data_IF_237005846344
#
_entry.id   IF_237005846344
#
_cell.length_a   1.000
_cell.length_b   1.000
_cell.length_c   1.000
_cell.angle_alpha   90.00
_cell.angle_beta   90.00
_cell.angle_gamma   90.00
#
_symmetry.space_group_name_H-M   'P 1'
#
loop_
_entity.id
_entity.type
_entity.pdbx_description
1 polymer ?
#
# COMPACT_ATOMS: atom_id res chain seq x y z
N UNK A 1 -5.75 12.56 30.41
CA UNK A 1 -5.97 11.25 30.08
C UNK A 1 -6.72 11.16 29.04
N UNK A 2 -6.45 10.62 28.15
CA UNK A 2 -7.30 10.92 26.65
C UNK A 2 -7.82 9.73 26.75
N UNK A 3 -8.92 9.51 26.37
CA UNK A 3 -10.36 8.96 26.32
C UNK A 3 -10.01 8.10 25.25
N UNK A 4 -9.72 7.06 24.81
CA UNK A 4 -9.58 5.88 23.60
C UNK A 4 -10.90 5.61 23.20
N UNK A 5 -11.78 5.83 22.70
CA UNK A 5 -13.54 5.32 22.46
C UNK A 5 -13.58 5.63 20.53
N UNK A 6 -13.03 4.75 20.15
CA UNK A 6 -13.87 3.69 19.13
C UNK A 6 -13.62 2.78 18.47
N UNK A 7 -14.15 1.63 18.90
CA UNK A 7 -13.85 0.40 18.63
C UNK A 7 -14.08 0.18 17.14
N UNK A 8 -13.30 -0.08 15.79
CA UNK A 8 -13.75 -0.45 14.91
C UNK A 8 -11.87 -0.65 14.40
N UNK A 9 -12.25 -1.71 13.07
CA UNK A 9 -10.91 -1.43 12.68
C UNK A 9 -11.24 -0.41 11.30
N UNK A 10 -9.77 -0.61 10.34
CA UNK A 10 -9.27 0.15 8.98
C UNK A 10 -9.78 -0.59 8.56
N UNK A 11 -10.89 -0.18 7.45
CA UNK A 11 -11.26 -1.28 6.18
C UNK A 11 -11.00 -0.10 5.07
N UNK A 12 -11.03 -0.71 3.99
CA UNK A 12 -11.06 -0.17 2.58
C UNK A 12 -11.62 1.34 2.25
N UNK A 13 -13.17 0.92 2.63
CA UNK A 13 -14.21 1.83 2.90
C UNK A 13 -13.57 2.86 3.82
N UNK A 14 -13.38 2.71 4.86
CA UNK A 14 -13.42 3.87 5.67
C UNK A 14 -11.73 4.71 5.76
N UNK A 15 -11.12 4.39 4.93
CA UNK A 15 -10.01 4.60 4.82
C UNK A 15 -10.22 5.87 3.66
N UNK A 16 -10.84 5.04 1.89
CA UNK A 16 -11.31 5.95 1.24
C UNK A 16 -11.86 7.23 2.06
N UNK A 17 -13.03 6.97 2.40
CA UNK A 17 -13.81 7.88 3.43
C UNK A 17 -12.92 9.10 4.32
N UNK A 18 -11.72 8.73 4.78
CA UNK A 18 -10.65 9.67 5.83
C UNK A 18 -9.91 10.33 4.79
N UNK A 19 -9.64 9.84 3.93
CA UNK A 19 -8.94 10.35 2.85
C UNK A 19 -9.25 11.06 1.55
N UNK A 20 -10.62 10.76 1.33
CA UNK A 20 -11.58 12.04 0.36
C UNK A 20 -11.07 11.39 -0.47
N UNK A 21 -11.17 9.93 -1.16
CA UNK A 21 -11.43 9.36 -2.34
C UNK A 21 -12.70 8.11 -2.78
N UNK A 22 -13.14 8.56 -3.90
CA UNK A 22 -14.45 7.61 -4.53
C UNK A 22 -13.76 6.36 -4.38
N UNK A 23 -14.59 5.08 -4.14
CA UNK A 23 -14.25 3.51 -3.88
C UNK A 23 -14.59 3.11 -5.33
N UNK A 24 -13.78 3.00 -5.89
CA UNK A 24 -13.75 2.23 -7.40
C UNK A 24 -14.01 1.18 -7.19
N UNK A 25 -13.14 -0.02 -5.91
CA UNK A 25 -13.43 -1.38 -6.01
C UNK A 25 -13.60 -1.52 -4.64
N UNK A 26 -14.25 -2.50 -4.26
CA UNK A 26 -14.85 -2.62 -2.75
C UNK A 26 -13.43 -3.75 -1.82
N UNK A 27 -13.00 -4.31 -2.44
CA UNK A 27 -11.52 -4.79 -2.08
C UNK A 27 -10.24 -4.07 -2.32
N UNK A 28 -10.21 -3.24 -3.26
CA UNK A 28 -8.58 -2.49 -2.96
C UNK A 28 -9.14 -0.78 -3.17
N UNK A 29 -7.79 -0.33 -2.87
CA UNK A 29 -7.95 1.19 -3.12
C UNK A 29 -6.38 1.52 -3.25
N UNK A 30 -6.12 2.55 -3.84
CA UNK A 30 -4.62 3.19 -4.18
C UNK A 30 -4.60 4.06 -2.89
N UNK A 31 -3.19 3.86 -2.61
CA UNK A 31 -2.75 4.80 -1.43
C UNK A 31 -2.64 6.49 -1.93
N UNK A 32 -3.08 7.14 -1.98
CA UNK A 32 -3.15 9.14 -1.86
C UNK A 32 -3.53 9.56 -0.91
N UNK A 33 -2.88 9.90 -0.34
CA UNK A 33 -2.76 11.08 1.16
C UNK A 33 -2.78 12.54 0.62
N UNK A 34 -2.95 13.26 -0.63
CA UNK A 34 -3.16 14.50 -1.38
C UNK A 34 -4.43 15.30 -0.91
N UNK A 35 -5.42 14.06 -0.95
CA UNK A 35 -7.02 15.16 -0.35
C UNK A 35 -6.91 14.80 1.21
N UNK A 36 -6.21 14.08 2.48
CA UNK A 36 -6.69 13.97 3.38
C UNK A 36 -6.78 15.38 3.83
N UNK A 37 -8.14 15.48 4.70
CA UNK A 37 -8.16 16.73 5.80
C UNK A 37 -8.34 16.15 7.08
N UNK A 38 -7.49 15.85 7.81
CA UNK A 38 -7.03 15.62 8.86
C UNK A 38 -6.39 16.46 10.39
N UNK A 39 -7.25 16.53 11.27
CA UNK A 39 -6.65 17.59 12.14
C UNK A 39 -5.82 16.79 13.53
N UNK A 40 -5.92 15.43 13.67
CA UNK A 40 -5.42 14.60 14.20
C UNK A 40 -5.26 13.15 13.57
N UNK A 41 -3.55 12.65 13.97
CA UNK A 41 -3.12 11.07 13.62
C UNK A 41 -4.23 10.39 14.13
N UNK A 42 -5.00 9.57 13.16
CA UNK A 42 -5.47 8.50 13.74
C UNK A 42 -4.61 6.95 13.56
N UNK A 43 -4.55 6.75 14.15
CA UNK A 43 -3.89 5.08 14.59
C UNK A 43 -5.20 3.94 14.78
N UNK A 44 -5.21 3.04 13.90
CA UNK A 44 -6.30 1.90 14.24
C UNK A 44 -5.37 0.76 13.56
N UNK A 45 -5.82 -0.54 13.66
CA UNK A 45 -5.60 -1.68 13.67
C UNK A 45 -6.52 -1.92 12.21
N UNK A 46 -5.66 -2.36 10.95
CA UNK A 46 -6.39 -2.48 10.03
C UNK A 46 -6.87 -4.10 9.78
N UNK A 47 -7.90 -4.14 8.53
CA UNK A 47 -8.06 -5.81 8.23
C UNK A 47 -7.79 -5.47 6.89
N UNK A 48 -7.13 -5.37 6.20
CA UNK A 48 -6.29 -5.84 5.09
C UNK A 48 -4.96 -5.65 5.01
N UNK A 49 -4.38 -5.65 3.94
CA UNK A 49 -2.88 -5.62 3.03
C UNK A 49 -2.94 -4.45 2.85
N UNK A 50 -1.79 -3.95 3.23
CA UNK A 50 -1.12 -2.68 2.44
C UNK A 50 0.42 -2.80 1.78
N UNK A 51 0.54 -2.67 0.46
CA UNK A 51 1.98 -2.20 -0.09
C UNK A 51 1.99 -1.06 -0.22
N UNK A 52 2.90 -0.58 0.81
CA UNK A 52 3.56 0.92 0.86
C UNK A 52 4.75 1.09 0.31
N UNK A 53 4.93 1.88 -0.88
CA UNK A 53 6.29 2.14 -1.54
C UNK A 53 6.32 3.76 -1.23
N UNK A 54 7.97 3.95 -0.82
CA UNK A 54 8.73 5.00 -0.32
C UNK A 54 9.69 5.75 -0.98
N UNK A 55 8.58 6.46 -2.04
CA UNK A 55 9.43 7.49 -3.25
C UNK A 55 10.08 8.59 -2.29
N UNK A 56 10.62 9.04 -1.72
CA UNK A 56 11.18 10.20 -1.28
C UNK A 56 12.47 10.28 -1.72
N UNK A 57 12.74 11.29 -2.41
CA UNK A 57 13.96 11.87 -2.86
C UNK A 57 15.24 12.28 -2.11
N UNK A 58 14.65 12.89 -1.24
CA UNK A 58 15.48 13.31 0.32
C UNK A 58 15.64 12.35 0.89
N UNK A 59 15.48 11.16 1.46
CA UNK A 59 15.27 10.20 1.90
C UNK A 59 16.85 9.05 1.13
N UNK A 60 16.69 9.20 0.04
CA UNK A 60 17.64 8.64 -1.16
C UNK A 60 19.14 8.38 -0.19
N UNK A 61 19.43 9.70 0.65
CA UNK A 61 20.92 9.49 1.18
C UNK A 61 20.75 8.51 2.27
N UNK A 62 20.10 7.95 2.54
CA UNK A 62 19.96 7.33 4.25
C UNK A 62 20.29 5.86 3.58
N UNK A 63 21.58 4.88 4.22
CA UNK A 63 21.71 3.36 3.95
C UNK A 63 20.40 2.81 5.20
N UNK A 64 19.98 1.54 4.31
CA UNK A 64 19.13 0.68 5.14
C UNK A 64 17.73 1.19 5.24
N UNK A 65 17.52 2.22 4.27
CA UNK A 65 15.92 2.58 3.97
C UNK A 65 14.96 1.61 3.66
N UNK A 66 14.06 1.44 3.82
CA UNK A 66 12.86 0.91 4.33
C UNK A 66 12.17 1.73 2.56
N UNK A 67 12.39 0.91 1.88
CA UNK A 67 12.05 0.93 0.21
C UNK A 67 10.22 0.93 -0.11
N UNK A 68 9.83 -0.26 0.61
CA UNK A 68 8.82 -1.06 0.79
C UNK A 68 8.24 -1.77 1.63
N UNK A 69 6.88 -2.07 2.13
CA UNK A 69 6.53 -2.42 4.02
C UNK A 69 5.35 -2.72 3.09
N UNK A 70 5.38 -4.38 3.69
CA UNK A 70 3.88 -4.96 3.46
C UNK A 70 3.24 -4.84 4.68
N UNK A 71 2.17 -4.62 5.42
CA UNK A 71 1.37 -4.72 5.94
C UNK A 71 0.41 -5.31 6.29
N UNK A 72 0.26 -6.45 7.23
CA UNK A 72 -0.90 -7.60 7.35
C UNK A 72 -2.01 -7.14 8.07
N UNK A 73 -2.94 -7.73 7.57
CA UNK A 73 -3.95 -7.73 8.32
C UNK A 73 -4.15 -7.83 10.00
N UNK A 74 -4.29 -7.08 11.17
CA UNK A 74 -4.39 -7.11 12.43
C UNK A 74 -3.25 -6.10 12.89
N UNK A 75 -2.06 -5.83 11.97
CA UNK A 75 -1.48 -4.38 12.10
C UNK A 75 -1.89 -3.20 12.58
N UNK A 76 -1.83 -2.01 12.97
CA UNK A 76 -1.76 -0.70 13.10
C UNK A 76 -1.19 -0.11 12.49
N UNK A 77 -2.07 0.88 11.41
CA UNK A 77 -1.88 1.44 9.98
C UNK A 77 -2.06 2.46 11.07
N UNK A 78 -1.22 4.16 10.32
CA UNK A 78 -1.46 5.51 10.89
C UNK A 78 -1.54 6.55 9.20
N UNK A 79 -2.78 7.16 9.63
CA UNK A 79 -2.91 8.53 8.62
C UNK A 79 -2.66 9.83 9.21
N UNK A 80 -1.69 10.36 8.66
CA UNK A 80 -1.02 11.51 9.56
C UNK A 80 -1.91 12.94 9.36
N UNK A 81 -2.25 13.47 10.22
CA UNK A 81 -2.78 14.86 10.54
C UNK A 81 -1.88 15.98 9.08
N UNK A 82 -2.38 16.15 8.65
CA UNK A 82 -2.18 17.42 7.11
C UNK A 82 -0.56 17.96 7.81
N UNK A 83 -0.43 18.48 8.65
CA UNK A 83 0.80 19.29 9.26
C UNK A 83 1.81 18.63 9.29
N UNK A 84 1.96 16.93 10.13
CA UNK A 84 2.78 15.76 10.17
C UNK A 84 3.06 15.11 8.71
N UNK A 85 2.66 15.77 7.49
CA UNK A 85 2.79 14.53 6.15
C UNK A 85 4.49 15.79 5.73
N UNK A 86 5.04 14.61 5.43
CA UNK A 86 6.24 14.96 4.90
C UNK A 86 6.17 15.06 3.24
N UNK A 87 6.20 15.84 2.72
CA UNK A 87 6.00 15.85 1.10
C UNK A 87 7.08 14.88 0.53
N UNK A 88 6.52 13.82 -0.19
CA UNK A 88 6.78 12.85 -0.69
C UNK A 88 5.88 11.55 -0.11
N UNK A 89 4.64 11.65 0.43
CA UNK A 89 3.81 10.44 0.76
C UNK A 89 3.87 9.26 -0.05
N UNK A 90 4.07 8.21 0.99
CA UNK A 90 3.87 6.96 0.24
C UNK A 90 3.39 6.77 -0.66
N UNK A 91 3.11 6.22 -2.00
CA UNK A 91 2.70 5.35 -2.99
C UNK A 91 1.88 3.83 -3.05
N UNK A 92 1.12 3.29 -2.93
CA UNK A 92 1.17 2.39 -2.92
C UNK A 92 -0.59 1.34 -2.80
N UNK A 93 -0.72 0.52 -2.69
CA UNK A 93 -2.46 -0.31 -3.03
C UNK A 93 -2.47 -1.02 -1.20
N UNK A 94 -3.48 -0.94 -0.99
CA UNK A 94 -4.51 -1.40 0.13
C UNK A 94 -5.29 -2.42 -0.73
N UNK A 95 -5.32 -3.64 0.25
CA UNK A 95 -5.99 -4.74 -0.38
C UNK A 95 -6.60 -5.87 0.82
N UNK A 96 -7.66 -6.18 0.49
CA UNK A 96 -8.91 -7.13 1.37
C UNK A 96 -7.97 -8.17 1.19
N UNK A 97 -8.09 -9.08 1.70
CA UNK A 97 -7.76 -10.62 1.95
C UNK A 97 -8.83 -11.73 0.60
N UNK A 98 -9.85 -11.04 1.26
CA UNK A 98 -11.08 -11.60 -0.05
C UNK A 98 -10.23 -11.49 -1.53
N UNK A 99 -9.73 -10.71 -1.80
CA UNK A 99 -9.18 -10.28 -3.18
C UNK A 99 -8.08 -11.52 -3.38
N UNK A 100 -7.26 -12.02 -3.03
CA UNK A 100 -6.63 -12.74 -3.33
C UNK A 100 -6.90 -14.34 -3.03
N UNK A 101 -8.35 -14.81 -2.93
CA UNK A 101 -9.02 -16.00 -2.86
C UNK A 101 -9.22 -16.80 -4.47
N UNK A 102 -8.52 -17.66 -4.61
CA UNK A 102 -8.61 -18.59 -5.61
C UNK A 102 -7.24 -18.12 -6.56
N UNK A 103 -6.67 -17.06 -6.13
CA UNK A 103 -5.43 -16.54 -6.71
C UNK A 103 -3.45 -17.36 -6.41
N UNK A 104 -2.71 -17.30 -7.19
CA UNK A 104 -1.79 -18.01 -7.07
C UNK A 104 -0.71 -17.08 -5.59
N UNK A 105 -1.51 -15.85 -5.21
CA UNK A 105 -0.97 -15.04 -4.41
C UNK A 105 -1.59 -15.45 -2.93
N UNK A 106 -2.51 -15.64 -2.40
CA UNK A 106 -3.51 -16.24 -1.35
C UNK A 106 -2.47 -16.85 -0.61
N UNK A 107 -1.50 -17.98 -1.09
CA UNK A 107 -1.12 -19.02 -0.26
C UNK A 107 0.33 -18.94 -0.35
N UNK A 108 0.92 -17.40 -0.73
CA UNK A 108 2.30 -16.96 -1.25
C UNK A 108 2.63 -15.80 -0.26
N UNK A 109 1.47 -14.79 -0.19
CA UNK A 109 2.15 -13.72 0.46
C UNK A 109 2.42 -13.39 1.84
N UNK A 110 2.46 -14.34 2.57
CA UNK A 110 3.15 -14.75 4.16
C UNK A 110 5.02 -15.21 3.72
N UNK A 111 5.02 -15.08 2.52
CA UNK A 111 6.51 -15.64 2.46
C UNK A 111 7.11 -14.65 1.75
N UNK A 112 6.65 -13.59 1.68
CA UNK A 112 7.42 -12.36 1.28
C UNK A 112 7.41 -11.38 2.71
N UNK A 113 9.44 -11.01 2.18
CA UNK A 113 9.20 -10.02 3.78
C UNK A 113 8.44 -8.83 4.00
N UNK A 114 8.02 -8.70 5.38
CA UNK A 114 7.28 -7.75 5.51
C UNK A 114 7.60 -5.99 5.56
N UNK A 115 9.33 -5.92 5.38
CA UNK A 115 10.01 -5.12 4.77
C UNK A 115 11.04 -5.39 3.50
N UNK A 116 11.13 -4.50 2.85
CA UNK A 116 12.18 -4.38 1.44
C UNK A 116 13.34 -3.54 1.77
N UNK A 117 14.51 -3.38 2.71
CA UNK A 117 15.37 -2.67 2.82
C UNK A 117 16.57 -2.91 2.05
N UNK A 118 16.70 -2.05 1.01
CA UNK A 118 18.10 -2.27 -0.19
C UNK A 118 19.13 -1.45 0.76
N UNK A 119 20.16 -2.20 0.48
CA UNK A 119 21.52 -1.76 1.15
C UNK A 119 21.93 -0.15 0.42
N UNK A 120 21.42 0.10 -1.00
CA UNK A 120 21.77 1.67 -1.60
C UNK A 120 20.38 1.91 -2.01
N UNK A 121 20.19 2.69 -2.95
CA UNK A 121 19.07 3.36 -3.83
C UNK A 121 19.20 2.78 -5.00
N UNK A 122 17.84 2.80 -5.23
CA UNK A 122 16.49 1.90 -6.59
C UNK A 122 17.60 2.91 -7.66
N UNK A 123 18.06 2.04 -8.85
CA UNK A 123 17.73 3.07 -9.92
C UNK A 123 16.60 3.25 -10.43
N UNK A 124 16.70 4.47 -11.30
CA UNK A 124 15.98 5.03 -11.54
C UNK A 124 14.85 4.02 -12.78
N UNK A 125 15.55 3.33 -13.33
CA UNK A 125 14.76 2.03 -14.56
C UNK A 125 13.82 1.03 -12.98
N UNK A 126 14.45 0.59 -12.33
CA UNK A 126 13.79 -0.13 -10.74
C UNK A 126 12.63 1.28 -10.08
N UNK A 127 12.89 2.10 -10.08
CA UNK A 127 11.55 2.79 -9.85
C UNK A 127 10.38 3.16 -10.37
N UNK A 128 11.03 3.11 -12.13
CA UNK A 128 10.26 3.30 -12.92
C UNK A 128 8.95 2.09 -13.20
N UNK A 129 9.90 0.84 -13.20
CA UNK A 129 9.10 -0.43 -12.97
C UNK A 129 8.34 -0.71 -12.04
N UNK A 130 8.14 -0.54 -10.67
CA UNK A 130 7.61 0.07 -9.61
C UNK A 130 6.59 1.00 -10.18
N UNK A 131 6.55 1.75 -10.36
CA UNK A 131 6.07 2.92 -10.73
C UNK A 131 4.79 2.53 -11.22
N UNK A 132 4.95 2.16 -12.69
CA UNK A 132 4.44 1.88 -13.80
C UNK A 132 3.93 0.61 -13.00
N UNK A 133 3.75 -0.48 -12.41
CA UNK A 133 3.17 -1.32 -11.99
C UNK A 133 2.28 -1.04 -10.83
N UNK A 134 2.44 -0.38 -9.86
CA UNK A 134 1.45 0.65 -9.33
C UNK A 134 0.61 1.62 -10.09
N UNK A 135 0.70 1.91 -11.32
CA UNK A 135 -0.57 2.68 -12.13
C UNK A 135 -1.39 1.47 -12.92
N UNK A 136 -0.45 0.38 -13.82
CA UNK A 136 -1.48 -0.71 -14.30
C UNK A 136 -2.25 -1.01 -13.14
N UNK A 137 -2.20 -1.65 -11.77
CA UNK A 137 -2.99 -1.34 -10.98
C UNK A 137 -4.52 -0.69 -10.85
N UNK A 138 -3.70 0.70 -10.67
CA UNK A 138 -4.74 1.63 -11.08
C UNK A 138 -5.56 1.79 -11.94
N UNK A 139 -5.47 1.85 -12.84
CA UNK A 139 -6.07 1.07 -14.68
C UNK A 139 -6.99 -0.01 -14.41
N UNK A 140 -6.11 -1.03 -13.82
CA UNK A 140 -7.58 -2.16 -13.72
C UNK A 140 -8.41 -1.70 -12.74
N UNK A 141 -8.43 -0.73 -11.69
CA UNK A 141 -9.32 -0.34 -10.75
C UNK A 141 -10.36 0.31 -11.49
N UNK A 142 -10.07 1.07 -12.91
CA UNK A 142 -11.36 1.48 -13.57
C UNK A 142 -12.29 0.86 -14.46
N UNK A 143 -11.88 -0.26 -14.74
CA UNK A 143 -12.60 -1.34 -15.65
C UNK A 143 -13.83 -1.74 -14.57
N UNK A 144 -14.48 -2.01 -15.36
CA UNK A 144 -15.83 -3.15 -14.62
C UNK A 144 -15.58 -4.72 -13.93
N UNK A 145 -15.93 -4.58 -12.72
CA UNK A 145 -15.13 -5.49 -11.65
C UNK A 145 -16.00 -6.54 -12.50
N UNK A 146 -15.28 -7.40 -12.71
CA UNK A 146 -15.99 -8.85 -13.46
C UNK A 146 -14.89 -9.95 -12.77
N UNK A 147 -14.79 -11.28 -13.49
CA UNK A 147 -14.49 -12.63 -13.15
C UNK A 147 -13.07 -12.69 -13.20
N UNK A 148 -12.59 -11.55 -14.19
CA UNK A 148 -10.98 -11.54 -13.81
C UNK A 148 -10.85 -10.62 -13.00
N UNK A 149 -11.13 -9.54 -12.97
CA UNK A 149 -10.22 -8.26 -11.90
C UNK A 149 -9.40 -9.11 -11.40
N UNK A 150 -9.84 -9.85 -9.70
CA UNK A 150 -9.67 -9.78 -8.63
C UNK A 150 -7.90 -11.14 -9.37
N UNK A 151 -7.89 -11.84 -10.21
CA UNK A 151 -6.79 -12.58 -10.70
C UNK A 151 -6.25 -11.49 -11.26
N UNK A 152 -6.45 -10.41 -11.65
CA UNK A 152 -5.23 -9.75 -13.11
C UNK A 152 -4.67 -8.87 -11.74
N UNK A 153 -5.55 -8.15 -11.06
CA UNK A 153 -5.01 -7.41 -9.69
C UNK A 153 -4.09 -7.87 -8.89
N UNK A 154 -4.55 -9.10 -8.42
CA UNK A 154 -3.37 -10.24 -7.92
C UNK A 154 -2.16 -10.37 -8.47
N UNK A 155 -1.92 -10.68 -9.56
CA UNK A 155 -1.02 -10.88 -10.46
C UNK A 155 0.33 -9.54 -10.61
N UNK A 156 -0.19 -8.51 -10.64
CA UNK A 156 0.08 -7.51 -10.18
C UNK A 156 0.89 -7.04 -8.88
N UNK A 157 0.01 -7.40 -7.55
CA UNK A 157 0.46 -7.51 -6.65
C UNK A 157 1.83 -8.17 -6.27
N UNK A 158 1.71 -9.35 -7.11
CA UNK A 158 2.52 -10.66 -6.76
C UNK A 158 3.49 -10.15 -7.78
N UNK A 159 3.74 -9.61 -9.08
CA UNK A 159 5.04 -9.12 -9.89
C UNK A 159 4.92 -8.02 -8.79
N UNK A 160 4.86 -7.07 -8.64
CA UNK A 160 5.35 -6.49 -7.31
C UNK A 160 6.10 -6.64 -6.49
N UNK A 161 5.90 -7.80 -5.78
CA UNK A 161 6.38 -8.37 -4.31
C UNK A 161 7.57 -8.81 -5.10
N UNK A 162 7.60 -9.66 -6.41
CA UNK A 162 8.98 -10.34 -6.52
C UNK A 162 9.59 -8.89 -7.15
N UNK A 163 9.08 -7.98 -7.84
CA UNK A 163 10.26 -6.72 -8.19
C UNK A 163 11.21 -6.28 -7.04
N UNK A 164 10.29 -6.07 -5.52
CA UNK A 164 10.99 -5.66 -4.33
C UNK A 164 11.78 -6.77 -3.67
N UNK A 165 11.73 -7.96 -3.67
CA UNK A 165 12.18 -8.89 -3.29
C UNK A 165 13.80 -8.83 -3.62
N UNK A 166 13.68 -8.36 -5.65
CA UNK A 166 14.93 -9.20 -6.31
C UNK A 166 15.42 -7.60 -6.17
N UNK A 167 15.10 -6.22 -5.91
CA UNK A 167 16.01 -4.86 -5.55
C UNK A 167 16.78 -5.12 -4.17
N UNK A 168 15.76 -5.90 -3.39
CA UNK A 168 16.01 -5.51 -2.18
C UNK A 168 17.43 -6.78 -1.62
N UNK A 169 17.52 -7.62 -3.08
CA UNK A 169 18.79 -8.82 -2.13
C UNK A 169 19.89 -8.64 -3.74
N UNK A 170 19.90 -7.17 -3.82
CA UNK A 170 21.08 -6.91 -4.71
C UNK A 170 22.24 -6.32 -3.78
#
# INVERSE_FOLDING_TARGET
MIQMSNSGLMTIDRFNKLTGHETLHPLICMVDLSRTNLNEDIRMMCDFYGLLYYNDPEQDKISGKEWLRLIYPGETVEIPLNRHRHTGCCSGVLFHPDLLCDTSLENRIETYPKRCCCKGTLSEHERNIITDNLREIGEELHHAIDRHSASIIASHIELLLNYCIRFCNQ
#
